data_IF_471640763648
#
_entry.id   IF_471640763648
#
_cell.length_a   1.000
_cell.length_b   1.000
_cell.length_c   1.000
_cell.angle_alpha   90.00
_cell.angle_beta   90.00
_cell.angle_gamma   90.00
#
_symmetry.space_group_name_H-M   'P 1'
#
loop_
_entity.id
_entity.type
_entity.pdbx_description
1 polymer ?
#
# COMPACT_ATOMS: atom_id res chain seq x y z
N UNK A 1 2.66 11.77 24.15
CA UNK A 1 2.21 10.79 23.42
C UNK A 1 2.28 10.75 21.97
N UNK A 2 2.72 9.10 21.78
CA UNK A 2 2.53 9.62 20.28
C UNK A 2 1.09 9.88 19.90
N UNK A 3 0.94 10.57 18.87
CA UNK A 3 -0.38 11.31 18.15
C UNK A 3 -1.24 10.01 17.66
N UNK A 4 -2.60 10.09 17.71
CA UNK A 4 -3.62 8.43 17.33
C UNK A 4 -2.72 8.08 16.55
N UNK A 5 -2.55 8.96 15.03
CA UNK A 5 -2.41 8.50 13.54
C UNK A 5 -0.80 7.97 13.50
N UNK A 6 -0.10 8.19 14.65
CA UNK A 6 1.19 7.10 14.37
C UNK A 6 1.10 6.09 15.14
N UNK A 7 0.27 5.61 16.42
CA UNK A 7 0.19 4.94 16.66
C UNK A 7 -0.50 3.47 15.94
N UNK A 8 -2.00 4.70 15.05
CA UNK A 8 -2.90 3.29 14.25
C UNK A 8 -1.93 3.35 12.86
N UNK A 9 -1.01 3.91 12.42
CA UNK A 9 -0.34 3.16 11.25
C UNK A 9 1.41 2.47 11.94
N UNK A 10 1.39 2.08 13.49
CA UNK A 10 2.50 1.03 13.73
C UNK A 10 1.79 0.28 13.87
N UNK A 11 0.47 0.15 13.96
CA UNK A 11 -0.30 -0.68 14.38
C UNK A 11 -0.84 -1.79 12.96
N UNK A 12 -1.11 -1.43 11.93
CA UNK A 12 -1.97 -1.36 10.62
C UNK A 12 -0.12 -2.09 10.13
N UNK A 13 0.52 -1.75 10.42
CA UNK A 13 2.26 -2.02 9.46
C UNK A 13 2.64 -3.20 10.48
N UNK A 14 1.97 -3.20 11.79
CA UNK A 14 1.99 -4.59 12.40
C UNK A 14 1.63 -5.72 11.96
N UNK A 15 0.14 -5.75 12.14
CA UNK A 15 -1.07 -6.28 11.23
C UNK A 15 -0.94 -6.89 9.97
N UNK A 16 -0.04 -6.07 9.21
CA UNK A 16 0.12 -6.72 8.14
C UNK A 16 1.79 -7.58 7.97
N UNK A 17 2.47 -6.99 8.65
CA UNK A 17 3.59 -7.65 9.03
C UNK A 17 4.49 -7.06 8.07
N UNK A 18 4.53 -6.00 8.05
CA UNK A 18 5.29 -5.34 7.27
C UNK A 18 6.50 -4.45 8.28
N UNK A 19 7.19 -3.53 7.76
CA UNK A 19 8.67 -2.91 8.52
C UNK A 19 8.25 -1.58 8.44
N UNK A 20 8.72 -1.09 10.07
CA UNK A 20 8.66 0.18 10.34
C UNK A 20 9.49 1.18 10.55
N UNK A 21 9.85 2.20 9.58
CA UNK A 21 11.37 3.02 9.08
C UNK A 21 11.29 4.16 9.90
N UNK A 22 10.64 3.92 10.79
CA UNK A 22 10.66 5.56 11.97
C UNK A 22 9.51 6.53 11.55
N UNK A 23 9.74 7.16 10.51
CA UNK A 23 8.37 8.05 10.10
C UNK A 23 7.16 7.46 9.30
N UNK A 24 7.42 6.39 9.06
CA UNK A 24 6.34 5.48 8.39
C UNK A 24 6.88 4.11 8.20
N UNK A 25 5.74 3.40 7.87
CA UNK A 25 5.87 1.53 7.09
C UNK A 25 5.57 1.59 6.09
N UNK A 26 6.51 0.14 5.80
CA UNK A 26 6.37 -0.32 4.72
C UNK A 26 5.73 -1.81 4.80
N UNK A 27 4.92 -2.07 3.84
CA UNK A 27 3.71 -3.32 3.94
C UNK A 27 3.59 -3.85 2.67
N UNK A 28 3.31 -5.42 2.24
CA UNK A 28 2.45 -5.63 1.18
C UNK A 28 1.49 -5.44 0.98
N UNK A 29 0.84 -5.07 0.02
CA UNK A 29 -0.33 -4.38 -0.67
C UNK A 29 -1.31 -5.57 -0.13
N UNK A 30 -2.48 -5.61 0.20
CA UNK A 30 -3.41 -6.79 -0.04
C UNK A 30 -4.43 -6.77 -1.02
N UNK A 31 -4.36 -6.03 -1.54
CA UNK A 31 -5.42 -5.54 -3.10
C UNK A 31 -4.95 -6.31 -4.16
N UNK A 32 -3.25 -6.85 -3.71
CA UNK A 32 -2.91 -7.66 -4.88
C UNK A 32 -1.57 -8.54 -4.81
N UNK A 33 -1.27 -9.59 -5.46
CA UNK A 33 -0.28 -10.64 -4.84
C UNK A 33 1.01 -9.77 -4.79
N UNK A 34 1.13 -9.28 -3.80
CA UNK A 34 2.77 -8.20 -3.79
C UNK A 34 3.55 -9.27 -3.19
N UNK A 35 4.66 -9.53 -3.90
CA UNK A 35 5.88 -9.75 -3.67
C UNK A 35 6.55 -9.45 -2.75
N UNK A 36 6.77 -7.70 -2.75
CA UNK A 36 7.96 -6.90 -2.50
C UNK A 36 6.87 -6.18 -1.87
N UNK A 37 7.26 -5.29 -0.63
CA UNK A 37 6.44 -4.18 -0.03
C UNK A 37 6.27 -3.05 -0.70
N UNK A 38 5.23 -2.89 -1.37
CA UNK A 38 4.70 -1.92 -2.57
C UNK A 38 3.68 -0.85 -1.62
N UNK A 39 3.10 -1.07 -0.50
CA UNK A 39 2.63 0.08 0.08
C UNK A 39 3.03 0.41 0.99
N UNK A 40 2.78 1.92 0.74
CA UNK A 40 3.41 2.93 2.28
C UNK A 40 2.47 3.33 3.25
N UNK A 41 2.75 3.37 4.92
CA UNK A 41 1.57 3.58 5.33
C UNK A 41 2.68 5.00 6.43
N UNK A 42 1.43 5.75 6.21
CA UNK A 42 2.56 7.27 6.63
C UNK A 42 1.30 7.86 7.77
N UNK A 43 1.60 7.92 9.54
CA UNK A 43 0.42 8.66 9.72
C UNK A 43 0.78 10.64 9.41
N UNK A 44 -0.47 10.94 8.98
CA UNK A 44 -0.84 12.09 8.96
C UNK A 44 -0.79 12.74 10.13
N UNK A 45 -1.52 14.29 10.03
CA UNK A 45 -1.77 14.99 10.77
C UNK A 45 -3.18 14.92 11.53
N UNK A 46 -3.85 14.14 10.60
CA UNK A 46 -5.87 14.16 11.06
C UNK A 46 -5.83 12.38 10.64
N UNK A 47 -5.31 11.81 9.97
CA UNK A 47 -5.29 10.17 9.80
C UNK A 47 -4.43 9.63 9.20
N UNK A 48 -4.47 8.28 9.33
CA UNK A 48 -3.20 7.18 8.44
C UNK A 48 -3.38 7.63 6.79
N UNK A 49 -2.37 7.59 5.86
CA UNK A 49 -2.51 7.97 4.98
C UNK A 49 -1.58 6.34 3.95
N UNK A 50 -2.37 6.41 3.08
CA UNK A 50 -2.22 4.81 2.41
C UNK A 50 -1.55 5.01 0.88
N UNK A 51 -0.22 4.62 0.34
CA UNK A 51 0.03 4.75 -0.95
C UNK A 51 0.78 3.40 -1.64
N UNK A 52 -0.08 3.01 -2.68
CA UNK A 52 0.33 1.80 -3.10
C UNK A 52 0.86 2.24 -4.74
N UNK A 53 2.55 1.80 -4.58
CA UNK A 53 3.34 2.20 -5.98
C UNK A 53 2.57 1.14 -7.13
N UNK A 54 1.84 -0.08 -6.93
CA UNK A 54 1.32 -0.63 -7.86
C UNK A 54 0.22 0.08 -8.14
N UNK A 55 -0.30 1.31 -7.82
CA UNK A 55 -1.77 1.63 -8.85
C UNK A 55 -2.61 1.73 -7.74
N UNK A 56 -2.88 0.90 -7.28
CA UNK A 56 -4.28 0.15 -6.67
C UNK A 56 -4.65 1.63 -5.71
N UNK A 57 -6.05 1.91 -5.96
CA UNK A 57 -7.21 2.90 -5.35
C UNK A 57 -7.30 1.97 -3.90
N UNK A 58 -7.71 3.11 -3.35
CA UNK A 58 -7.67 3.26 -1.69
C UNK A 58 -9.16 1.94 -1.32
N UNK A 59 -10.16 2.08 -2.19
CA UNK A 59 -11.35 1.16 -2.08
C UNK A 59 -10.29 -0.44 -2.94
N UNK A 60 -9.88 -0.96 -3.37
CA UNK A 60 -9.04 -1.83 -3.43
C UNK A 60 -8.16 -2.47 -2.18
N UNK A 61 -7.63 -1.74 -1.40
CA UNK A 61 -6.46 -1.59 -0.31
C UNK A 61 -7.75 -2.34 1.15
N UNK A 62 -8.38 -1.00 0.87
CA UNK A 62 -9.71 -1.58 2.08
C UNK A 62 -10.81 -2.47 1.77
N UNK A 63 -11.56 -2.46 0.56
CA UNK A 63 -12.30 -3.61 0.00
C UNK A 63 -11.96 -5.04 -0.05
N UNK A 64 -11.77 -5.72 1.58
CA UNK A 64 -11.79 -7.25 1.64
C UNK A 64 -13.23 -7.62 0.83
N UNK A 65 -13.40 -7.90 -0.48
CA UNK A 65 -13.95 -8.76 -1.20
C UNK A 65 -13.22 -9.19 -2.18
N UNK A 66 -13.33 -10.81 -2.06
CA UNK A 66 -12.31 -11.57 -3.49
C UNK A 66 -12.84 -11.69 -4.36
N UNK A 67 -12.71 -10.62 -5.18
CA UNK A 67 -13.12 -10.60 -6.37
C UNK A 67 -11.92 -10.25 -7.64
N UNK A 68 -11.29 -10.55 -7.90
CA UNK A 68 -10.10 -10.45 -8.89
C UNK A 68 -10.54 -9.03 -10.19
N UNK A 69 -9.96 -8.27 -10.01
CA UNK A 69 -10.39 -7.20 -11.06
C UNK A 69 -9.80 -7.70 -12.27
N UNK A 70 -11.11 -8.40 -13.50
CA UNK A 70 -10.63 -9.04 -14.61
C UNK A 70 -10.46 -7.19 -15.31
N UNK A 71 -8.27 -7.51 -15.76
CA UNK A 71 -8.28 -6.64 -16.42
C UNK A 71 -7.57 -7.21 -17.76
N UNK A 72 -8.04 -7.00 -18.65
CA UNK A 72 -7.92 -7.10 -19.85
C UNK A 72 -6.63 -5.86 -20.62
N UNK A 73 -5.79 -5.96 -20.56
CA UNK A 73 -4.84 -4.97 -21.48
C UNK A 73 -3.92 -3.94 -20.44
N UNK A 74 -2.99 -3.93 -20.76
CA UNK A 74 -2.07 -4.50 -22.61
C UNK A 74 -0.71 -3.85 -22.25
N UNK A 75 0.01 -5.36 -22.77
CA UNK A 75 1.40 -4.75 -22.58
C UNK A 75 2.39 -3.47 -24.09
N UNK A 76 2.85 -2.28 -22.82
CA UNK A 76 3.91 -1.93 -24.38
C UNK A 76 4.95 -1.64 -23.89
N UNK A 77 5.85 -2.84 -24.53
CA UNK A 77 7.23 -2.74 -24.10
C UNK A 77 7.86 -2.18 -25.11
N UNK A 78 8.16 -0.37 -24.71
CA UNK A 78 8.59 0.86 -26.11
C UNK A 78 9.94 0.67 -25.34
N UNK A 79 10.40 -0.46 -25.91
CA UNK A 79 12.45 -0.05 -26.20
C UNK A 79 12.92 1.26 -27.24
N UNK A 80 13.27 2.08 -27.18
CA UNK A 80 13.75 3.07 -28.18
C UNK A 80 15.11 3.16 -27.67
N UNK A 81 16.10 2.75 -29.11
CA UNK A 81 17.10 2.83 -29.39
C UNK A 81 17.28 4.13 -29.99
N UNK A 82 17.98 5.54 -29.31
CA UNK A 82 18.67 6.40 -29.45
C UNK A 82 20.51 6.47 -29.41
#
# INVERSE_FOLDING_TARGET
MPNTSESAARQIVKDLKGTWHGRYGKVCCPAHADRRASLSVTPGRKAVLFHCFAGCSQDKIFGCTQEPPDQPGGHELGHAPG
#
